data_IF_797155344518
#
_entry.id   IF_797155344518
#
_cell.length_a   1.000
_cell.length_b   1.000
_cell.length_c   1.000
_cell.angle_alpha   90.00
_cell.angle_beta   90.00
_cell.angle_gamma   90.00
#
_symmetry.space_group_name_H-M   'P 1'
#
loop_
_entity.id
_entity.type
_entity.pdbx_description
1 polymer ?
#
# COMPACT_ATOMS: atom_id res chain seq x y z
N UNK A 1 13.20 -42.26 37.74
CA UNK A 1 12.78 -40.77 38.58
C UNK A 1 12.83 -39.90 38.18
N UNK A 2 12.10 -39.09 37.39
CA UNK A 2 12.03 -37.81 36.48
C UNK A 2 11.17 -36.87 37.62
N UNK A 3 12.19 -35.92 37.92
CA UNK A 3 11.90 -34.16 38.63
C UNK A 3 12.19 -33.52 37.79
N UNK A 4 11.08 -32.90 37.12
CA UNK A 4 11.22 -31.80 36.32
C UNK A 4 11.41 -30.53 36.79
N UNK A 5 12.03 -29.45 36.66
CA UNK A 5 12.18 -28.65 37.47
C UNK A 5 11.42 -26.91 36.51
N UNK A 6 10.64 -26.75 37.37
CA UNK A 6 10.10 -25.48 36.69
C UNK A 6 11.02 -24.54 37.04
N UNK A 7 11.17 -22.90 36.77
CA UNK A 7 12.19 -22.23 36.78
C UNK A 7 10.43 -20.80 37.17
N UNK A 8 10.40 -20.34 38.31
CA UNK A 8 9.27 -19.23 38.63
C UNK A 8 9.59 -18.34 37.65
N UNK A 9 7.89 -17.95 38.26
CA UNK A 9 7.87 -17.01 36.93
C UNK A 9 7.78 -15.43 38.23
N UNK A 10 8.64 -14.38 37.77
CA UNK A 10 8.61 -13.55 39.11
C UNK A 10 7.53 -12.51 38.88
N UNK A 11 6.15 -12.63 40.11
CA UNK A 11 5.48 -11.08 40.04
C UNK A 11 6.15 -10.34 41.23
N UNK A 12 6.65 -9.57 40.50
CA UNK A 12 6.55 -8.07 41.92
C UNK A 12 6.66 -6.86 40.93
N UNK A 13 5.37 -6.85 42.28
CA UNK A 13 4.43 -5.16 41.50
C UNK A 13 5.06 -4.37 42.09
N UNK A 14 5.61 -2.98 41.53
CA UNK A 14 5.67 -1.83 42.31
C UNK A 14 4.79 -0.75 41.72
N UNK A 15 4.05 -0.46 41.88
CA UNK A 15 3.18 1.05 42.10
C UNK A 15 4.21 2.35 42.27
N UNK A 16 4.43 2.69 41.28
CA UNK A 16 4.70 4.16 41.50
C UNK A 16 4.21 5.09 41.06
N UNK A 17 3.53 6.05 42.46
CA UNK A 17 2.87 7.20 42.29
C UNK A 17 3.84 8.17 42.10
N UNK A 18 3.44 8.92 40.84
CA UNK A 18 3.59 10.33 40.50
C UNK A 18 2.80 10.95 41.29
N UNK A 19 3.42 11.77 42.17
CA UNK A 19 3.32 13.25 42.42
C UNK A 19 4.14 14.14 42.72
N UNK A 20 4.32 15.29 41.89
CA UNK A 20 5.25 15.69 41.54
C UNK A 20 4.73 17.37 40.85
N UNK A 21 4.19 18.23 42.08
CA UNK A 21 3.62 19.98 41.65
C UNK A 21 4.90 20.72 40.90
N UNK A 22 3.83 21.26 40.23
CA UNK A 22 4.24 22.42 39.51
C UNK A 22 5.29 23.58 40.54
N UNK A 23 6.01 24.26 39.39
CA UNK A 23 5.04 25.40 38.24
C UNK A 23 5.89 26.06 36.86
N UNK A 24 5.41 26.54 36.14
CA UNK A 24 5.53 28.30 35.37
C UNK A 24 4.87 28.07 33.75
N UNK A 25 4.19 28.47 33.90
CA UNK A 25 3.84 29.72 32.81
C UNK A 25 4.08 29.07 31.15
N UNK A 26 2.44 29.44 30.57
CA UNK A 26 2.55 29.87 29.27
C UNK A 26 1.50 29.72 28.56
N UNK A 27 -0.09 30.10 28.68
CA UNK A 27 -1.21 29.99 28.35
C UNK A 27 -1.12 30.33 26.64
N UNK A 28 -1.52 29.50 25.37
CA UNK A 28 -1.94 29.71 24.09
C UNK A 28 -3.30 30.14 23.99
N UNK A 29 -3.30 31.20 23.57
CA UNK A 29 -4.79 32.04 23.12
C UNK A 29 -5.53 31.14 22.22
N UNK A 30 -6.56 30.96 22.67
CA UNK A 30 -7.94 30.44 22.07
C UNK A 30 -8.53 31.30 20.94
N UNK A 31 -8.72 31.09 19.67
CA UNK A 31 -9.21 31.94 18.59
C UNK A 31 -10.76 32.16 19.03
N UNK A 32 -11.58 32.58 19.40
CA UNK A 32 -12.79 32.81 19.48
C UNK A 32 -13.61 32.66 17.86
N UNK A 33 -14.39 31.19 17.63
CA UNK A 33 -15.14 31.48 16.73
C UNK A 33 -16.57 31.67 17.44
N UNK A 34 -16.96 32.69 17.00
CA UNK A 34 -18.63 33.03 17.79
C UNK A 34 -19.01 33.58 16.04
N UNK A 35 -20.07 32.45 16.61
CA UNK A 35 -21.21 32.39 15.13
C UNK A 35 -21.30 33.74 14.39
N UNK A 36 -21.46 33.52 13.11
CA UNK A 36 -22.89 34.77 13.06
C UNK A 36 -23.57 34.40 11.42
N UNK A 37 -24.31 33.87 10.93
CA UNK A 37 -25.26 33.55 10.63
C UNK A 37 -25.70 34.63 9.59
N UNK A 38 -26.04 34.23 7.97
CA UNK A 38 -27.18 34.36 7.07
C UNK A 38 -26.11 35.91 6.55
N UNK A 39 -26.08 35.97 5.38
CA UNK A 39 -27.38 36.40 4.20
C UNK A 39 -26.70 35.60 2.92
N UNK A 40 -27.56 34.85 1.74
CA UNK A 40 -27.72 34.96 0.43
C UNK A 40 -26.98 35.82 -0.28
N UNK A 41 -26.15 35.88 -1.34
CA UNK A 41 -26.25 36.38 -2.69
C UNK A 41 -25.21 35.86 -3.41
N UNK A 42 -26.29 35.31 -4.40
CA UNK A 42 -25.81 35.22 -5.81
C UNK A 42 -24.10 35.20 -6.16
N UNK A 43 -23.14 33.62 -6.76
CA UNK A 43 -22.60 33.96 -7.55
C UNK A 43 -22.85 34.50 -8.96
N UNK A 44 -22.26 35.51 -9.30
CA UNK A 44 -21.98 36.09 -10.73
C UNK A 44 -20.20 35.67 -10.96
N UNK A 45 -20.75 34.37 -11.43
CA UNK A 45 -20.37 34.52 -13.05
C UNK A 45 -19.38 34.83 -13.62
N UNK A 46 -18.52 34.88 -14.53
CA UNK A 46 -17.28 35.07 -15.23
C UNK A 46 -16.03 35.43 -15.26
N UNK A 47 -15.15 34.62 -15.17
CA UNK A 47 -13.56 33.95 -15.24
C UNK A 47 -13.29 34.64 -17.04
N UNK A 48 -12.91 35.32 -17.28
CA UNK A 48 -12.80 35.30 -18.66
C UNK A 48 -10.66 35.11 -18.61
N UNK A 49 -10.93 33.53 -19.15
CA UNK A 49 -9.53 33.24 -19.74
C UNK A 49 -9.47 32.91 -21.05
N UNK A 50 -9.86 33.69 -22.05
CA UNK A 50 -9.17 33.68 -23.53
C UNK A 50 -7.89 33.39 -23.88
N UNK A 51 -7.92 32.36 -24.17
CA UNK A 51 -6.76 32.40 -25.20
C UNK A 51 -7.13 30.87 -26.01
N UNK A 52 -7.02 29.99 -26.79
CA UNK A 52 -7.19 29.23 -27.38
C UNK A 52 -5.51 28.77 -28.32
N UNK A 53 -4.78 27.77 -27.96
CA UNK A 53 -4.11 27.28 -28.63
C UNK A 53 -4.60 26.14 -29.66
N UNK A 54 -4.60 26.51 -30.94
CA UNK A 54 -4.88 25.62 -31.96
C UNK A 54 -4.01 24.45 -32.14
N UNK A 55 -4.27 23.91 -32.00
CA UNK A 55 -3.09 22.40 -32.78
C UNK A 55 -4.08 21.28 -31.95
N UNK A 56 -4.49 20.26 -33.07
CA UNK A 56 -5.06 19.27 -33.29
C UNK A 56 -4.24 18.24 -32.50
N UNK A 57 -4.13 17.90 -31.24
CA UNK A 57 -3.26 16.57 -30.84
C UNK A 57 -4.66 15.37 -30.73
N UNK A 58 -4.65 14.25 -32.40
CA UNK A 58 -5.22 13.54 -32.13
C UNK A 58 -4.37 12.60 -31.45
N UNK A 59 -3.63 13.22 -30.33
CA UNK A 59 -3.32 11.90 -29.70
C UNK A 59 -4.48 10.44 -28.65
N UNK A 60 -4.19 9.64 -30.20
CA UNK A 60 -4.72 8.59 -29.79
C UNK A 60 -4.29 7.78 -28.55
N UNK A 61 -4.20 8.24 -27.54
CA UNK A 61 -4.27 7.14 -26.61
C UNK A 61 -4.65 6.10 -26.65
N UNK A 62 -4.51 5.52 -27.69
CA UNK A 62 -4.88 4.16 -27.80
C UNK A 62 -3.50 2.92 -26.65
N UNK A 63 -4.23 3.33 -25.46
CA UNK A 63 -4.03 2.57 -23.86
C UNK A 63 -4.86 1.38 -24.55
N UNK A 64 -4.91 -0.13 -25.27
CA UNK A 64 -5.82 -0.65 -24.99
C UNK A 64 -6.25 -1.20 -23.56
N UNK A 65 -7.60 -0.96 -23.40
CA UNK A 65 -7.86 -1.16 -21.93
C UNK A 65 -8.29 -2.62 -21.80
N UNK A 66 -7.77 -2.94 -21.02
CA UNK A 66 -7.89 -4.70 -20.85
C UNK A 66 -8.79 -4.71 -20.38
N UNK A 67 -10.08 -4.76 -21.31
CA UNK A 67 -11.47 -4.39 -21.25
C UNK A 67 -12.41 -5.77 -21.30
N UNK A 68 -11.87 -6.31 -19.85
CA UNK A 68 -12.25 -7.39 -18.94
C UNK A 68 -13.12 -6.99 -17.84
N UNK A 69 -14.12 -6.18 -17.67
CA UNK A 69 -14.53 -6.01 -16.58
C UNK A 69 -15.20 -7.00 -15.02
N UNK A 70 -14.95 -8.02 -15.33
CA UNK A 70 -14.84 -8.87 -14.57
C UNK A 70 -13.49 -8.50 -13.40
N UNK A 71 -12.30 -8.50 -14.26
CA UNK A 71 -11.04 -8.76 -13.62
C UNK A 71 -10.80 -7.34 -12.83
N UNK A 72 -11.56 -6.43 -12.87
CA UNK A 72 -11.48 -5.04 -12.39
C UNK A 72 -12.89 -4.80 -11.44
N UNK A 73 -13.94 -5.57 -11.08
CA UNK A 73 -15.02 -5.88 -10.67
C UNK A 73 -14.95 -5.54 -9.16
N UNK A 74 -15.77 -4.97 -8.03
CA UNK A 74 -15.83 -4.40 -6.78
C UNK A 74 -15.44 -5.79 -6.35
N UNK A 75 -16.13 -7.09 -6.35
CA UNK A 75 -15.89 -8.10 -6.34
C UNK A 75 -14.05 -8.69 -6.23
N UNK A 76 -13.83 -8.51 -7.24
CA UNK A 76 -12.62 -8.99 -7.69
C UNK A 76 -11.07 -8.39 -6.98
N UNK A 77 -11.88 -6.87 -6.66
CA UNK A 77 -10.55 -6.32 -6.18
C UNK A 77 -10.71 -6.59 -4.31
N UNK A 78 -11.93 -6.55 -3.96
CA UNK A 78 -12.03 -7.55 -2.49
C UNK A 78 -11.30 -8.77 -2.43
N UNK A 79 -11.60 -9.88 -2.85
CA UNK A 79 -11.10 -10.86 -3.27
C UNK A 79 -9.45 -11.25 -3.67
N UNK A 80 -9.34 -9.90 -4.81
CA UNK A 80 -7.44 -9.88 -4.40
C UNK A 80 -6.77 -8.69 -2.97
N UNK A 81 -7.76 -7.99 -2.64
CA UNK A 81 -7.12 -7.63 -1.51
C UNK A 81 -7.33 -8.38 -0.25
N UNK A 82 -7.76 -9.33 -0.25
CA UNK A 82 -7.83 -10.12 0.58
C UNK A 82 -7.14 -11.22 0.85
N UNK A 83 -6.80 -11.89 -0.48
CA UNK A 83 -5.30 -12.71 -0.62
C UNK A 83 -4.30 -12.15 -0.44
N UNK A 84 -3.98 -10.92 -0.75
CA UNK A 84 -2.87 -10.10 -1.00
C UNK A 84 -1.78 -10.01 0.75
N UNK A 85 -2.48 -10.36 2.12
CA UNK A 85 -1.44 -10.75 2.75
C UNK A 85 -0.78 -12.05 2.51
N UNK A 86 -1.28 -12.77 2.41
CA UNK A 86 -0.67 -13.97 2.28
C UNK A 86 0.13 -14.01 1.20
N UNK A 87 -0.29 -13.95 0.10
CA UNK A 87 0.71 -13.72 -0.72
C UNK A 87 2.02 -12.99 -0.81
N UNK A 88 2.15 -11.59 0.03
CA UNK A 88 3.37 -11.10 0.24
C UNK A 88 3.73 -11.63 1.32
N UNK A 89 3.34 -12.37 2.52
CA UNK A 89 4.09 -13.23 3.45
C UNK A 89 4.83 -14.31 2.65
N UNK A 90 4.29 -14.98 1.49
CA UNK A 90 4.92 -16.00 0.38
C UNK A 90 6.19 -15.46 0.30
N UNK A 91 5.76 -14.06 -0.50
CA UNK A 91 7.09 -13.40 -1.12
C UNK A 91 8.29 -12.86 -0.03
N UNK A 92 7.94 -12.51 0.87
CA UNK A 92 8.96 -12.19 2.13
C UNK A 92 9.91 -13.81 2.64
N UNK A 93 8.86 -14.64 2.99
CA UNK A 93 9.85 -15.81 3.47
C UNK A 93 10.30 -16.09 2.37
N UNK A 94 10.36 -16.08 1.23
CA UNK A 94 10.72 -16.69 -0.61
C UNK A 94 12.65 -15.90 -0.45
N UNK A 95 11.98 -14.47 0.15
CA UNK A 95 13.41 -13.69 0.23
C UNK A 95 14.21 -14.07 1.23
N UNK A 96 13.58 -14.35 2.22
CA UNK A 96 14.46 -14.62 3.61
C UNK A 96 15.20 -15.68 3.53
N UNK A 97 14.51 -17.04 3.01
CA UNK A 97 14.94 -18.00 2.82
C UNK A 97 15.96 -18.21 1.58
N UNK A 98 15.37 -17.43 0.90
CA UNK A 98 16.13 -17.32 -1.01
C UNK A 98 16.11 -18.30 -1.44
N UNK A 99 14.57 -19.18 -1.22
CA UNK A 99 13.85 -20.05 -2.03
C UNK A 99 13.03 -19.34 -3.06
N UNK A 100 12.81 -20.54 -4.13
CA UNK A 100 11.94 -20.01 -5.07
C UNK A 100 10.79 -20.37 -4.57
N UNK A 101 9.57 -19.50 -4.81
CA UNK A 101 8.30 -19.67 -4.13
C UNK A 101 7.11 -20.38 -5.09
N UNK A 102 8.09 -20.78 -6.18
CA UNK A 102 7.61 -21.42 -7.33
C UNK A 102 6.99 -20.32 -8.93
N UNK A 103 7.54 -21.12 -9.71
CA UNK A 103 6.99 -19.91 -10.89
C UNK A 103 5.22 -19.62 -11.20
N UNK A 104 4.57 -20.68 -11.39
CA UNK A 104 3.30 -20.64 -10.85
C UNK A 104 2.79 -19.14 -10.32
N UNK A 105 3.02 -19.94 -9.08
CA UNK A 105 2.65 -18.88 -7.84
C UNK A 105 3.31 -16.76 -8.28
N UNK A 106 4.44 -16.96 -9.07
CA UNK A 106 4.89 -15.28 -9.16
C UNK A 106 4.36 -15.43 -10.30
N UNK A 107 3.95 -15.60 -11.52
CA UNK A 107 2.72 -15.59 -12.28
C UNK A 107 1.17 -14.70 -12.16
N UNK A 108 0.73 -15.88 -11.36
CA UNK A 108 -0.32 -15.77 -10.66
C UNK A 108 -0.60 -14.58 -9.78
N UNK A 109 0.26 -13.87 -8.77
CA UNK A 109 0.21 -12.93 -8.76
C UNK A 109 0.78 -11.78 -9.10
N UNK A 110 1.44 -11.63 -10.70
CA UNK A 110 1.67 -10.91 -11.18
C UNK A 110 0.73 -10.47 -12.04
N UNK A 111 -0.27 -11.06 -12.67
CA UNK A 111 -1.36 -11.29 -13.42
C UNK A 111 -2.93 -10.57 -12.73
N UNK A 112 -2.88 -11.39 -11.48
CA UNK A 112 -3.66 -10.74 -10.53
C UNK A 112 -3.64 -9.94 -9.65
N UNK A 113 -2.46 -9.46 -9.22
CA UNK A 113 -2.26 -8.12 -8.18
C UNK A 113 -1.46 -7.16 -8.85
N UNK A 114 -1.82 -6.19 -9.15
CA UNK A 114 -0.58 -4.96 -9.82
C UNK A 114 0.12 -4.21 -8.56
N UNK A 115 -0.50 -4.74 -7.44
CA UNK A 115 0.34 -4.09 -6.36
C UNK A 115 1.62 -5.54 -5.88
N UNK A 116 1.46 -6.50 -5.98
CA UNK A 116 2.71 -7.54 -6.29
C UNK A 116 3.81 -7.18 -6.87
N UNK A 117 3.36 -6.73 -8.08
CA UNK A 117 4.31 -6.77 -9.34
C UNK A 117 5.83 -6.01 -8.71
N UNK A 118 5.52 -5.21 -8.07
CA UNK A 118 7.23 -4.16 -7.55
C UNK A 118 7.74 -5.08 -6.80
N UNK A 119 6.95 -5.93 -6.00
CA UNK A 119 7.78 -6.98 -4.70
C UNK A 119 8.47 -7.98 -5.60
N UNK A 120 7.32 -8.98 -6.92
CA UNK A 120 8.03 -9.68 -7.75
C UNK A 120 9.44 -9.07 -8.70
N UNK A 121 8.87 -8.05 -9.20
CA UNK A 121 10.50 -7.16 -10.21
C UNK A 121 11.56 -7.52 -8.87
N UNK A 122 11.83 -6.85 -8.01
CA UNK A 122 12.51 -6.71 -6.91
C UNK A 122 13.32 -8.53 -6.99
N UNK A 123 12.55 -9.14 -6.54
CA UNK A 123 12.72 -10.42 -6.08
C UNK A 123 13.54 -11.06 -7.55
N UNK A 124 13.05 -11.01 -8.52
CA UNK A 124 13.46 -11.73 -9.35
C UNK A 124 14.66 -11.24 -10.10
N UNK A 125 14.99 -9.85 -9.82
CA UNK A 125 15.97 -9.35 -10.03
C UNK A 125 17.15 -9.88 -9.10
N UNK A 126 17.21 -9.48 -7.69
CA UNK A 126 17.55 -10.41 -6.90
C UNK A 126 18.35 -11.64 -6.72
N UNK A 127 17.23 -12.49 -7.42
CA UNK A 127 17.71 -13.91 -7.68
C UNK A 127 17.85 -14.44 -8.73
N UNK A 128 18.37 -13.70 -9.77
CA UNK A 128 18.54 -14.34 -11.31
C UNK A 128 18.36 -15.92 -11.29
N UNK A 129 18.95 -16.86 -10.28
CA UNK A 129 18.90 -18.20 -10.58
C UNK A 129 17.98 -18.54 -10.69
N UNK A 130 16.47 -17.91 -10.18
CA UNK A 130 15.15 -18.41 -10.50
C UNK A 130 14.81 -18.40 -11.89
N UNK A 131 15.44 -17.98 -12.79
CA UNK A 131 15.29 -17.64 -14.53
C UNK A 131 14.08 -17.21 -14.80
N UNK A 132 13.78 -16.04 -13.76
CA UNK A 132 12.54 -15.34 -14.76
C UNK A 132 12.95 -14.06 -14.92
N UNK A 133 12.65 -13.31 -15.34
CA UNK A 133 12.73 -11.72 -15.75
C UNK A 133 11.59 -10.54 -15.86
N UNK A 134 11.62 -9.93 -15.63
CA UNK A 134 10.20 -8.74 -15.92
C UNK A 134 10.51 -7.96 -16.62
N UNK A 135 9.88 -7.71 -17.35
CA UNK A 135 10.49 -6.94 -19.09
C UNK A 135 9.86 -6.03 -19.65
N UNK A 136 9.11 -5.15 -19.36
CA UNK A 136 7.94 -4.32 -19.95
C UNK A 136 6.52 -4.14 -19.17
N UNK A 137 6.28 -5.28 -18.43
CA UNK A 137 5.03 -5.18 -17.51
C UNK A 137 4.68 -6.76 -17.94
N UNK A 138 5.83 -7.27 -18.32
CA UNK A 138 5.47 -8.79 -18.43
C UNK A 138 6.43 -9.32 -17.03
N UNK A 139 6.26 -10.65 -16.80
CA UNK A 139 7.21 -11.60 -16.42
C UNK A 139 7.46 -12.90 -16.77
N UNK A 140 8.27 -13.06 -17.62
CA UNK A 140 9.07 -14.06 -18.42
C UNK A 140 10.26 -15.30 -17.98
N UNK A 141 10.06 -16.60 -18.35
CA UNK A 141 11.11 -17.73 -17.88
C UNK A 141 12.37 -16.81 -19.01
N UNK A 142 13.20 -16.95 -18.27
CA UNK A 142 14.61 -16.78 -18.84
C UNK A 142 15.04 -18.41 -19.21
N UNK A 143 15.33 -18.58 -20.43
CA UNK A 143 15.84 -19.80 -21.00
C UNK A 143 17.10 -19.37 -21.49
N UNK A 144 18.27 -19.81 -21.08
CA UNK A 144 19.85 -19.53 -21.10
C UNK A 144 19.95 -19.99 -22.25
#
# INVERSE_FOLDING_TARGET
MQVSRRPPKQELGVEVIASHEDPLSAAPAVPNFSDQTSHVATLMDENPFSQEPKDHHEGQSSALADSNPEKWSHEAVVARSKARPGRMEKLKMAEQLRENPGVEFLMECWDDDPALRIVIKKLVAKFPQWGLVAVDGVLVKWDE
#
